data_IF_085431571383
#
_entry.id   IF_085431571383
#
_cell.length_a   1.000
_cell.length_b   1.000
_cell.length_c   1.000
_cell.angle_alpha   90.00
_cell.angle_beta   90.00
_cell.angle_gamma   90.00
#
_symmetry.space_group_name_H-M   'P 1'
#
loop_
_entity.id
_entity.type
_entity.pdbx_description
1 polymer ?
#
# COMPACT_ATOMS: atom_id res chain seq x y z
N UNK A 1 7.04 6.27 -0.92
CA UNK A 1 7.13 5.01 0.34
C UNK A 1 8.44 5.71 0.62
N UNK A 2 8.37 5.12 2.18
CA UNK A 2 8.98 5.74 3.26
C UNK A 2 9.14 4.77 4.01
N UNK A 3 10.85 4.59 4.01
CA UNK A 3 11.27 3.94 5.53
C UNK A 3 11.32 4.15 7.00
N UNK A 4 9.93 3.81 8.23
CA UNK A 4 9.95 4.23 9.55
C UNK A 4 10.12 3.61 10.51
N UNK A 5 10.42 4.12 11.41
CA UNK A 5 10.46 2.90 13.10
C UNK A 5 9.13 3.07 13.55
N UNK A 6 7.96 2.46 13.69
CA UNK A 6 7.27 2.18 14.18
C UNK A 6 7.32 2.71 15.99
N UNK A 7 6.50 3.40 16.56
CA UNK A 7 7.02 3.46 18.27
C UNK A 7 4.94 3.06 18.83
N UNK A 8 5.33 1.68 19.45
CA UNK A 8 4.24 1.49 19.74
C UNK A 8 3.14 2.89 20.94
N UNK A 9 1.68 2.51 20.78
CA UNK A 9 1.31 3.42 22.18
C UNK A 9 1.42 2.83 23.20
N UNK A 10 1.90 4.10 24.38
CA UNK A 10 2.12 3.66 25.68
C UNK A 10 3.03 2.52 25.94
N UNK A 11 4.13 2.64 26.77
CA UNK A 11 4.77 2.52 27.80
C UNK A 11 4.42 1.20 28.73
N UNK A 12 4.16 -0.19 27.80
CA UNK A 12 4.60 -0.92 28.96
C UNK A 12 6.07 -1.72 27.53
N UNK A 13 6.62 -2.59 28.74
CA UNK A 13 8.14 -3.22 28.53
C UNK A 13 8.03 -4.13 27.63
N UNK A 14 8.37 -3.48 26.36
CA UNK A 14 8.72 -4.16 25.22
C UNK A 14 9.05 -2.81 23.78
N UNK A 15 9.72 -2.01 24.17
CA UNK A 15 9.76 -1.02 23.16
C UNK A 15 10.78 -1.50 21.88
N UNK A 16 9.60 -2.35 20.84
CA UNK A 16 10.21 -3.13 19.60
C UNK A 16 10.20 -2.24 18.80
N UNK A 17 11.36 -1.27 18.79
CA UNK A 17 11.86 -0.38 17.36
C UNK A 17 11.69 -1.55 16.00
N UNK A 18 10.26 -1.18 15.37
CA UNK A 18 10.00 -1.78 14.18
C UNK A 18 10.39 -1.26 13.30
N UNK A 19 11.27 -1.43 12.92
CA UNK A 19 11.36 -0.83 11.10
C UNK A 19 10.56 -1.75 10.12
N UNK A 20 9.93 -0.44 9.81
CA UNK A 20 8.90 -0.63 8.81
C UNK A 20 9.36 -0.07 7.36
N UNK A 21 8.37 0.13 6.06
CA UNK A 21 8.09 0.62 5.11
C UNK A 21 6.93 0.75 4.83
N UNK A 22 6.30 1.92 4.37
CA UNK A 22 5.33 2.73 4.55
C UNK A 22 4.78 2.50 2.85
N UNK A 23 4.45 1.75 2.12
CA UNK A 23 3.89 2.00 0.94
C UNK A 23 2.57 3.24 0.76
N UNK A 24 2.49 3.78 -0.54
CA UNK A 24 1.81 5.11 -0.40
C UNK A 24 1.16 4.25 -2.45
N UNK A 25 0.00 4.03 -2.38
CA UNK A 25 -0.80 3.53 -3.68
C UNK A 25 -1.18 5.16 -3.84
N UNK A 26 -1.06 5.73 -5.14
CA UNK A 26 -1.69 6.88 -5.53
C UNK A 26 -2.31 6.83 -6.58
N UNK A 27 -3.46 7.15 -6.91
CA UNK A 27 -4.66 6.86 -8.47
C UNK A 27 -4.90 8.02 -8.39
N UNK A 28 -4.42 8.57 -9.62
CA UNK A 28 -5.21 9.64 -10.22
C UNK A 28 -6.10 10.10 -11.33
N UNK A 29 -7.55 10.26 -11.58
CA UNK A 29 -7.86 10.07 -12.41
C UNK A 29 -7.96 11.15 -13.57
N UNK A 30 -7.43 10.66 -14.87
CA UNK A 30 -7.13 11.27 -15.86
C UNK A 30 -8.21 11.50 -16.88
N UNK A 31 -9.08 10.51 -17.14
CA UNK A 31 -9.77 10.42 -17.98
C UNK A 31 -11.80 11.12 -17.44
N UNK A 32 -12.37 10.86 -18.43
CA UNK A 32 -13.20 12.32 -18.31
C UNK A 32 -14.77 11.61 -17.64
N UNK A 33 -14.49 10.14 -17.38
CA UNK A 33 -15.52 9.41 -16.26
C UNK A 33 -14.88 9.10 -14.92
N UNK A 34 -15.71 9.31 -14.27
CA UNK A 34 -15.21 8.86 -12.58
C UNK A 34 -14.81 7.10 -12.67
N UNK A 35 -14.04 7.24 -11.79
CA UNK A 35 -13.41 5.88 -10.97
C UNK A 35 -13.28 5.46 -9.47
N UNK A 36 -13.44 3.82 -9.29
CA UNK A 36 -13.30 3.80 -7.82
C UNK A 36 -12.87 4.15 -7.47
N UNK A 37 -12.98 4.89 -5.92
CA UNK A 37 -12.14 5.51 -5.18
C UNK A 37 -11.09 4.43 -4.63
N UNK A 38 -10.35 4.76 -3.90
CA UNK A 38 -9.38 3.91 -2.57
C UNK A 38 -9.81 3.52 -1.21
N UNK A 39 -11.37 4.00 -1.10
CA UNK A 39 -12.15 3.85 -0.33
C UNK A 39 -12.33 2.35 0.41
N UNK A 40 -12.69 1.96 1.42
CA UNK A 40 -12.41 0.38 2.37
C UNK A 40 -13.58 -0.15 1.52
N UNK A 41 -14.65 0.41 0.77
CA UNK A 41 -16.00 -0.47 0.32
C UNK A 41 -15.47 -0.58 -0.90
N UNK A 42 -14.33 0.51 -1.80
CA UNK A 42 -14.30 0.05 -3.17
C UNK A 42 -13.02 -0.81 -3.14
N UNK A 43 -11.86 -0.33 -2.67
CA UNK A 43 -10.41 -0.68 -2.80
C UNK A 43 -10.26 -2.46 -2.82
N UNK A 44 -11.08 -3.12 -2.25
CA UNK A 44 -10.47 -4.09 -1.68
C UNK A 44 -11.39 -5.21 -3.48
N UNK A 45 -12.28 -4.73 -4.26
CA UNK A 45 -12.50 -5.34 -5.51
C UNK A 45 -11.34 -4.91 -6.65
N UNK A 46 -10.88 -3.69 -6.37
CA UNK A 46 -10.16 -3.06 -7.42
C UNK A 46 -8.72 -3.08 -7.30
N UNK A 47 -8.14 -3.09 -6.40
CA UNK A 47 -6.75 -3.09 -5.62
C UNK A 47 -6.46 -4.33 -5.16
N UNK A 48 -5.16 -4.80 -6.06
CA UNK A 48 -4.57 -6.52 -5.70
C UNK A 48 -3.06 -5.68 -5.28
N UNK A 49 -2.39 -6.26 -4.22
CA UNK A 49 -0.93 -5.84 -3.68
C UNK A 49 -0.58 -7.41 -4.38
N UNK A 50 0.46 -7.10 -5.29
CA UNK A 50 1.70 -8.81 -5.14
C UNK A 50 2.93 -8.41 -4.74
N UNK A 51 3.37 -9.62 -3.83
CA UNK A 51 4.32 -9.49 -3.37
C UNK A 51 5.29 -10.62 -3.86
N UNK A 52 6.48 -10.66 -4.43
CA UNK A 52 7.39 -12.22 -4.97
C UNK A 52 6.20 -12.86 -6.19
N UNK A 53 5.38 -11.86 -6.73
CA UNK A 53 4.70 -12.15 -7.71
C UNK A 53 3.62 -13.11 -7.33
N UNK A 54 3.05 -12.88 -6.20
CA UNK A 54 1.68 -13.96 -5.64
C UNK A 54 1.24 -12.58 -4.82
N UNK A 55 -0.44 -12.60 -4.95
CA UNK A 55 -1.33 -11.82 -4.80
C UNK A 55 -1.11 -12.04 -2.96
N UNK A 56 -0.39 -10.85 -2.58
CA UNK A 56 -0.84 -10.69 -0.92
C UNK A 56 -1.46 -9.27 -0.39
N UNK A 57 -2.77 -9.61 -0.55
CA UNK A 57 -3.59 -8.25 0.05
C UNK A 57 -3.22 -8.60 1.42
N UNK A 58 -3.20 -7.30 1.84
CA UNK A 58 -2.77 -7.16 3.72
C UNK A 58 -4.25 -7.22 4.08
N UNK A 59 -5.10 -7.29 5.20
CA UNK A 59 -5.83 -7.02 6.03
C UNK A 59 -6.56 -6.04 5.58
N UNK A 60 -6.20 -4.78 5.79
CA UNK A 60 -6.21 -3.05 5.32
C UNK A 60 -6.65 -2.94 4.19
N UNK A 61 -6.68 -3.80 3.35
CA UNK A 61 -7.43 -3.53 2.11
C UNK A 61 -9.48 -4.17 2.27
N UNK A 62 -9.23 -5.08 2.96
CA UNK A 62 -10.89 -5.03 3.31
C UNK A 62 -11.34 -4.26 4.07
N UNK A 63 -10.91 -3.44 5.69
CA UNK A 63 -11.34 -2.98 6.78
C UNK A 63 -10.87 -1.74 6.79
N UNK A 64 -11.88 -0.52 7.20
CA UNK A 64 -11.53 0.71 7.32
C UNK A 64 -12.65 1.37 7.53
N UNK A 65 -12.70 2.73 8.26
CA UNK A 65 -14.14 3.10 8.39
C UNK A 65 -14.11 4.59 6.93
N UNK A 66 -14.95 4.97 6.62
CA UNK A 66 -15.31 5.85 5.46
C UNK A 66 -16.34 6.92 6.04
N UNK A 67 -16.19 7.95 5.38
CA UNK A 67 -16.90 9.44 5.54
C UNK A 67 -18.38 8.76 4.34
N UNK A 68 -19.71 8.70 4.95
CA UNK A 68 -20.65 8.88 3.85
C UNK A 68 -20.16 9.83 2.60
N UNK A 69 -20.98 9.19 1.35
CA UNK A 69 -20.37 10.15 -0.04
C UNK A 69 -20.29 9.55 -0.80
N UNK A 70 -19.46 9.84 -2.45
CA UNK A 70 -19.96 9.03 -3.62
C UNK A 70 -18.38 8.98 -3.70
N UNK A 71 -18.45 7.53 -3.53
CA UNK A 71 -17.59 6.61 -3.82
C UNK A 71 -16.24 6.61 -4.86
N UNK A 72 -16.19 8.01 -5.40
CA UNK A 72 -15.63 7.52 -7.05
C UNK A 72 -14.30 8.63 -7.20
N UNK A 73 -13.56 8.33 -7.73
CA UNK A 73 -12.49 9.45 -7.92
C UNK A 73 -12.94 10.70 -9.27
N UNK A 74 -13.64 11.48 -8.72
CA UNK A 74 -13.91 12.20 -10.63
C UNK A 74 -12.71 13.05 -10.99
N UNK A 75 -13.02 13.30 -12.06
CA UNK A 75 -11.96 14.02 -13.07
C UNK A 75 -10.82 14.81 -12.94
N UNK A 76 -9.31 14.92 -13.21
CA UNK A 76 -8.19 15.08 -12.42
C UNK A 76 -8.29 15.45 -10.94
N UNK A 77 -9.04 14.43 -9.91
CA UNK A 77 -9.08 14.38 -8.93
C UNK A 77 -8.04 12.97 -8.31
N UNK A 78 -7.39 13.18 -7.40
CA UNK A 78 -6.21 12.33 -6.86
C UNK A 78 -7.29 11.33 -5.69
N UNK A 79 -7.16 9.86 -4.94
CA UNK A 79 -7.43 9.39 -4.13
C UNK A 79 -5.79 8.46 -3.59
N UNK A 80 -5.57 8.49 -2.67
CA UNK A 80 -4.40 7.62 -1.40
C UNK A 80 -4.91 6.49 -1.15
N UNK A 81 -4.46 5.05 -0.89
CA UNK A 81 -4.55 4.36 0.09
C UNK A 81 -2.99 4.09 0.72
N UNK A 82 -2.81 3.84 2.12
CA UNK A 82 -1.31 3.79 2.76
C UNK A 82 -1.35 2.04 3.63
N UNK A 83 -0.30 1.59 2.71
CA UNK A 83 -0.28 0.41 3.59
C UNK A 83 1.14 0.22 4.22
N UNK A 84 1.67 -0.68 5.39
CA UNK A 84 3.55 -0.84 5.75
C UNK A 84 3.53 -2.10 5.92
N UNK A 85 4.75 -2.43 5.89
CA UNK A 85 5.21 -4.11 6.12
C UNK A 85 6.33 -3.46 7.27
N UNK A 86 5.97 -4.36 8.11
CA UNK A 86 7.20 -4.69 9.35
C UNK A 86 8.40 -5.69 9.00
N UNK A 87 9.93 -5.19 9.16
CA UNK A 87 10.83 -6.06 9.04
C UNK A 87 10.49 -7.52 9.39
N UNK A 88 10.17 -8.17 10.82
CA UNK A 88 10.21 -8.98 11.07
C UNK A 88 8.58 -9.91 10.47
N UNK A 89 7.84 -8.96 9.54
CA UNK A 89 6.57 -9.46 8.60
C UNK A 89 6.99 -9.96 7.42
N UNK A 90 8.15 -9.62 7.19
CA UNK A 90 9.23 -9.28 5.78
C UNK A 90 8.77 -10.42 5.06
N UNK A 91 8.55 -10.68 3.66
CA UNK A 91 8.71 -11.91 2.76
C UNK A 91 10.43 -12.46 2.35
N UNK A 92 11.26 -12.11 3.60
CA UNK A 92 12.69 -11.89 3.08
C UNK A 92 13.11 -10.93 3.44
N UNK A 93 14.44 -10.45 3.61
CA UNK A 93 14.87 -8.93 3.63
C UNK A 93 14.91 -8.64 2.66
N UNK A 94 14.51 -8.96 1.33
CA UNK A 94 14.48 -8.21 -0.27
C UNK A 94 12.91 -9.23 -0.95
N UNK A 95 12.70 -8.48 -1.00
CA UNK A 95 11.32 -8.74 -1.99
C UNK A 95 10.63 -8.18 -2.94
N UNK A 96 9.88 -8.08 -3.84
CA UNK A 96 8.89 -7.43 -4.85
C UNK A 96 8.05 -6.72 -4.23
N UNK A 97 7.65 -5.71 -4.97
CA UNK A 97 6.56 -5.20 -4.36
C UNK A 97 5.61 -4.45 -6.52
N UNK A 98 4.14 -4.87 -6.10
CA UNK A 98 3.43 -4.25 -7.48
C UNK A 98 1.90 -4.21 -7.15
N UNK A 99 1.78 -3.15 -7.32
CA UNK A 99 -0.05 -2.82 -7.23
C UNK A 99 -0.57 -3.21 -8.55
N UNK A 100 -1.63 -3.66 -7.99
CA UNK A 100 -2.53 -3.54 -9.43
C UNK A 100 -4.23 -2.84 -9.01
N UNK A 101 -4.49 -1.71 -9.99
CA UNK A 101 -6.10 -0.99 -9.94
C UNK A 101 -6.54 -1.15 -10.76
N UNK A 102 -7.81 -1.31 -10.97
CA UNK A 102 -8.66 -1.72 -12.06
C UNK A 102 -8.22 -2.35 -13.78
N UNK A 103 -6.99 -3.22 -13.30
CA UNK A 103 -6.57 -4.09 -14.20
C UNK A 103 -5.27 -3.32 -14.86
N UNK A 104 -4.99 -1.78 -14.43
CA UNK A 104 -3.58 -1.44 -14.62
C UNK A 104 -2.70 -1.92 -13.58
N UNK A 105 -1.25 -1.87 -13.54
CA UNK A 105 -0.29 -2.60 -13.20
C UNK A 105 0.81 -1.24 -13.01
N UNK A 106 1.09 -1.03 -11.05
CA UNK A 106 2.59 -0.31 -10.97
C UNK A 106 3.24 -0.72 -11.54
N UNK A 107 4.89 0.40 -12.04
CA UNK A 107 6.03 -0.55 -11.77
C UNK A 107 5.73 -1.05 -10.60
N UNK A 108 6.68 -2.20 -10.78
CA UNK A 108 7.46 -3.47 -9.99
C UNK A 108 8.29 -2.95 -9.37
N UNK A 109 8.86 -2.51 -7.98
CA UNK A 109 10.14 -2.33 -7.92
C UNK A 109 10.82 -3.84 -6.59
N UNK A 110 11.68 -3.45 -6.24
CA UNK A 110 12.25 -4.82 -5.88
C UNK A 110 12.80 -3.22 -4.40
N UNK A 111 12.41 -4.15 -3.06
CA UNK A 111 12.98 -3.58 -1.38
C UNK A 111 13.40 -4.44 -0.95
N UNK A 112 14.64 -3.78 -0.21
CA UNK A 112 15.89 -4.05 0.49
C UNK A 112 15.47 -3.37 2.11
N UNK A 113 15.24 -4.77 3.03
CA UNK A 113 14.36 -4.08 4.08
C UNK A 113 15.98 -3.58 4.45
N UNK A 114 17.28 -4.33 4.62
CA UNK A 114 18.71 -4.35 5.29
C UNK A 114 18.86 -3.05 5.36
N UNK A 115 19.46 -2.85 3.43
CA UNK A 115 19.83 -1.79 3.29
C UNK A 115 19.68 -0.25 3.16
N UNK A 116 17.83 -1.02 3.10
CA UNK A 116 16.88 0.29 2.84
C UNK A 116 16.91 0.71 2.00
N UNK A 117 16.82 0.10 0.71
CA UNK A 117 16.71 0.56 -0.97
C UNK A 117 15.59 0.09 -1.38
N UNK A 118 15.42 0.83 -2.92
CA UNK A 118 14.02 0.51 -3.42
C UNK A 118 14.63 0.79 -4.72
N UNK A 119 14.61 0.00 -5.43
CA UNK A 119 15.18 0.03 -6.90
C UNK A 119 14.42 -0.62 -7.95
N UNK A 120 13.57 0.17 -9.15
CA UNK A 120 12.80 -0.49 -10.31
C UNK A 120 13.21 -1.62 -10.44
N UNK A 121 12.05 -2.57 -10.50
CA UNK A 121 12.35 -3.95 -11.58
C UNK A 121 12.00 -3.51 -12.84
N UNK A 122 13.37 -4.01 -13.75
CA UNK A 122 13.33 -3.47 -15.36
C UNK A 122 12.12 -5.13 -15.92
#
# INVERSE_FOLDING_TARGET
MEFFTYNGPYGDKENIKEPAIKFILTVKNKRIKPIPNLGATNRSEYVNLYINDSLSNPVSLYNGSEAAGDHLIKKNKTDTYTWWVFEKDAYGEVFTVQWQYMNLYSKKIRVNMTNRTIVPVK
#
